data_IF_192950090557
#
_entry.id   IF_192950090557
#
_cell.length_a   1.000
_cell.length_b   1.000
_cell.length_c   1.000
_cell.angle_alpha   90.00
_cell.angle_beta   90.00
_cell.angle_gamma   90.00
#
_symmetry.space_group_name_H-M   'P 1'
#
loop_
_entity.id
_entity.type
_entity.pdbx_description
1 polymer ?
#
# COMPACT_ATOMS: atom_id res chain seq x y z
N UNK A 1 -35.84 -61.24 -0.66
CA UNK A 1 -35.58 -60.32 0.20
C UNK A 1 -35.14 -59.73 0.29
N UNK A 2 -34.90 -58.09 0.20
CA UNK A 2 -34.13 -57.38 0.39
C UNK A 2 -33.55 -56.93 1.64
N UNK A 3 -32.13 -57.02 1.70
CA UNK A 3 -31.22 -56.25 2.54
C UNK A 3 -30.20 -54.71 2.10
N UNK A 4 -30.31 -53.84 2.17
CA UNK A 4 -29.72 -52.90 2.01
C UNK A 4 -28.83 -51.87 3.52
N UNK A 5 -27.73 -51.84 3.06
CA UNK A 5 -26.73 -51.92 4.48
C UNK A 5 -27.07 -50.25 3.64
N UNK A 6 -27.61 -49.86 4.79
CA UNK A 6 -27.67 -48.15 5.08
C UNK A 6 -26.03 -47.41 5.54
N UNK A 7 -25.63 -46.52 4.54
CA UNK A 7 -24.65 -46.03 4.65
C UNK A 7 -24.45 -44.89 5.80
N UNK A 8 -23.70 -44.88 7.10
CA UNK A 8 -23.69 -43.97 7.65
C UNK A 8 -23.00 -42.66 7.19
N UNK A 9 -23.67 -42.01 7.10
CA UNK A 9 -23.10 -40.96 6.28
C UNK A 9 -22.73 -40.12 7.89
N UNK A 10 -21.52 -39.76 8.38
CA UNK A 10 -21.00 -39.21 9.14
C UNK A 10 -20.78 -37.58 8.50
N UNK A 11 -21.93 -36.45 9.13
CA UNK A 11 -21.84 -35.47 8.70
C UNK A 11 -20.84 -34.80 10.03
N UNK A 12 -19.72 -34.23 9.55
CA UNK A 12 -18.61 -33.34 10.20
C UNK A 12 -19.21 -32.13 10.39
N UNK A 13 -19.35 -32.01 11.35
CA UNK A 13 -19.94 -30.41 12.19
C UNK A 13 -18.33 -29.41 11.39
N UNK A 14 -18.93 -28.17 10.18
CA UNK A 14 -17.71 -27.31 9.85
C UNK A 14 -17.52 -26.61 11.19
N UNK A 15 -17.03 -26.68 12.32
CA UNK A 15 -16.08 -25.91 13.13
C UNK A 15 -16.02 -24.41 12.07
N UNK A 16 -16.82 -23.43 12.32
CA UNK A 16 -16.93 -22.23 11.49
C UNK A 16 -15.74 -21.44 12.66
N UNK A 17 -14.73 -21.27 11.77
CA UNK A 17 -13.58 -20.36 12.35
C UNK A 17 -13.92 -19.18 12.81
N UNK A 18 -14.42 -19.29 14.21
CA UNK A 18 -14.57 -18.49 15.12
C UNK A 18 -13.22 -17.69 15.50
N UNK A 19 -12.75 -16.27 14.73
CA UNK A 19 -11.65 -15.95 15.40
C UNK A 19 -12.47 -14.82 16.50
N UNK A 20 -11.66 -14.45 17.22
CA UNK A 20 -11.85 -14.24 18.40
C UNK A 20 -11.95 -12.23 18.10
N UNK A 21 -13.31 -12.20 17.78
CA UNK A 21 -13.69 -10.81 17.76
C UNK A 21 -13.75 -9.84 18.85
N UNK A 22 -12.30 -9.12 18.46
CA UNK A 22 -11.74 -8.17 19.54
C UNK A 22 -12.60 -6.90 19.28
N UNK A 23 -13.51 -6.96 20.18
CA UNK A 23 -14.58 -5.65 19.53
C UNK A 23 -13.71 -4.52 19.81
N UNK A 24 -13.88 -3.75 18.61
CA UNK A 24 -13.58 -2.28 18.24
C UNK A 24 -14.49 -0.77 18.63
N UNK A 25 -14.09 -0.31 18.79
CA UNK A 25 -14.95 0.90 19.62
C UNK A 25 -14.82 2.19 18.87
N UNK A 26 -15.81 3.24 18.69
CA UNK A 26 -15.20 4.43 17.86
C UNK A 26 -15.29 5.40 18.46
N UNK A 27 -14.78 6.53 18.59
CA UNK A 27 -14.74 7.88 19.30
C UNK A 27 -15.35 7.88 20.71
N UNK A 28 -16.79 7.79 19.74
CA UNK A 28 -17.98 7.66 20.75
C UNK A 28 -18.36 6.70 21.35
N UNK A 29 -17.80 5.31 21.51
CA UNK A 29 -17.98 4.17 22.27
C UNK A 29 -19.23 3.30 21.25
N UNK A 30 -19.44 3.74 20.47
CA UNK A 30 -20.28 2.69 19.94
C UNK A 30 -19.37 1.48 19.30
N UNK A 31 -19.95 0.59 19.49
CA UNK A 31 -19.54 -1.15 18.50
C UNK A 31 -19.00 -0.84 17.11
N UNK A 32 -18.14 -1.29 16.55
CA UNK A 32 -17.78 -0.62 15.25
C UNK A 32 -17.37 -2.55 14.57
N UNK A 33 -17.68 -3.03 13.08
CA UNK A 33 -17.94 -3.75 12.83
C UNK A 33 -16.01 -4.27 12.41
N UNK A 34 -15.89 -4.73 12.83
CA UNK A 34 -14.35 -5.73 12.54
C UNK A 34 -13.76 -6.48 11.55
N UNK A 35 -15.03 -7.20 10.94
CA UNK A 35 -14.77 -7.82 9.79
C UNK A 35 -14.36 -7.56 8.09
N UNK A 36 -13.56 -6.84 8.49
CA UNK A 36 -12.70 -6.50 7.19
C UNK A 36 -12.00 -7.20 5.53
N UNK A 37 -12.14 -8.70 5.55
CA UNK A 37 -12.12 -9.52 4.86
C UNK A 37 -12.91 -9.32 3.13
N UNK A 38 -14.18 -9.41 3.79
CA UNK A 38 -14.89 -9.06 2.48
C UNK A 38 -14.53 -7.72 1.73
N UNK A 39 -13.91 -6.66 2.40
CA UNK A 39 -13.76 -5.76 1.74
C UNK A 39 -12.05 -5.56 1.11
N UNK A 40 -11.64 -6.23 1.63
CA UNK A 40 -10.09 -6.52 1.08
C UNK A 40 -9.88 -7.76 0.07
N UNK A 41 -11.18 -8.44 -0.38
CA UNK A 41 -11.26 -9.21 -1.48
C UNK A 41 -11.62 -8.44 -2.43
N UNK A 42 -12.06 -7.15 -1.66
CA UNK A 42 -12.54 -6.21 -3.12
C UNK A 42 -12.03 -5.41 -3.50
N UNK A 43 -10.80 -4.80 -2.85
CA UNK A 43 -9.48 -4.02 -2.81
C UNK A 43 -8.96 -4.94 -3.86
N UNK A 44 -8.55 -5.86 -3.72
CA UNK A 44 -7.33 -6.93 -4.51
C UNK A 44 -8.29 -7.00 -6.05
N UNK A 45 -9.56 -7.16 -6.14
CA UNK A 45 -10.05 -7.01 -7.71
C UNK A 45 -10.32 -5.70 -8.14
N UNK A 46 -10.24 -4.71 -7.77
CA UNK A 46 -10.03 -3.28 -8.39
C UNK A 46 -9.40 -3.48 -9.77
N UNK A 47 -9.63 -2.49 -11.01
CA UNK A 47 -8.66 -2.61 -12.03
C UNK A 47 -7.61 -1.54 -11.98
N UNK A 48 -8.36 -0.21 -11.18
CA UNK A 48 -7.47 0.85 -10.96
C UNK A 48 -7.33 0.88 -9.66
N UNK A 49 -6.22 1.73 -9.45
CA UNK A 49 -5.98 2.00 -8.00
C UNK A 49 -7.07 2.85 -7.35
N UNK A 50 -7.52 4.06 -7.70
CA UNK A 50 -8.48 5.30 -7.27
C UNK A 50 -10.41 4.32 -6.79
N UNK A 51 -10.20 3.17 -7.58
CA UNK A 51 -11.34 2.58 -7.07
C UNK A 51 -11.33 1.42 -5.81
N UNK A 52 -10.08 1.31 -5.47
CA UNK A 52 -9.50 1.13 -4.22
C UNK A 52 -9.87 1.92 -3.20
N UNK A 53 -9.70 3.26 -3.48
CA UNK A 53 -10.42 4.34 -2.48
C UNK A 53 -11.63 4.44 -2.01
N UNK A 54 -12.41 4.29 -3.47
CA UNK A 54 -13.81 4.21 -3.01
C UNK A 54 -14.06 3.02 -2.38
N UNK A 55 -13.57 1.70 -2.57
CA UNK A 55 -13.60 0.70 -1.48
C UNK A 55 -13.34 1.16 0.07
N UNK A 56 -12.37 1.64 0.15
CA UNK A 56 -12.04 2.58 1.89
C UNK A 56 -13.44 2.99 2.23
N UNK A 57 -13.77 4.47 1.36
CA UNK A 57 -14.67 5.31 1.53
C UNK A 57 -16.10 3.99 2.04
N UNK A 58 -16.58 3.39 1.12
CA UNK A 58 -17.89 2.42 1.51
C UNK A 58 -17.59 1.78 2.81
N UNK A 59 -16.23 1.19 2.84
CA UNK A 59 -15.69 0.22 4.44
C UNK A 59 -16.68 0.90 5.25
N UNK A 60 -16.01 2.47 5.59
CA UNK A 60 -15.98 3.79 6.52
C UNK A 60 -17.49 3.90 7.00
N UNK A 61 -18.62 3.89 5.48
CA UNK A 61 -19.72 4.34 5.38
C UNK A 61 -20.43 3.60 6.33
N UNK A 62 -19.63 1.80 5.67
CA UNK A 62 -20.60 0.70 6.49
C UNK A 62 -20.10 0.45 8.09
N UNK A 63 -19.65 1.50 8.88
CA UNK A 63 -19.34 1.43 10.32
C UNK A 63 -17.81 0.01 10.28
N UNK A 64 -17.21 -0.34 9.41
CA UNK A 64 -16.12 -0.92 9.14
C UNK A 64 -15.23 0.06 8.71
N UNK A 65 -14.08 0.41 9.90
CA UNK A 65 -12.97 1.54 10.02
C UNK A 65 -11.07 0.34 8.88
N UNK A 66 -10.95 0.95 7.96
CA UNK A 66 -10.08 0.13 7.68
C UNK A 66 -8.73 -0.54 9.11
N UNK A 67 -8.34 -1.27 8.75
CA UNK A 67 -7.74 -2.21 9.40
C UNK A 67 -5.84 -2.10 8.87
N UNK A 68 -4.87 -2.84 9.50
CA UNK A 68 -3.49 -2.43 8.80
C UNK A 68 -3.79 -3.61 7.73
N UNK A 69 -4.18 -4.72 7.71
CA UNK A 69 -4.26 -5.42 6.62
C UNK A 69 -5.26 -5.21 5.51
N UNK A 70 -6.07 -3.49 5.60
CA UNK A 70 -6.68 -3.21 4.44
C UNK A 70 -5.83 -2.18 3.75
N UNK A 71 -5.13 -1.53 5.01
CA UNK A 71 -4.04 -0.75 4.14
C UNK A 71 -2.89 -1.43 3.39
N UNK A 72 -2.13 -2.43 3.48
CA UNK A 72 -1.56 -2.93 3.07
C UNK A 72 -1.84 -3.91 1.85
N UNK A 73 -3.14 -4.23 1.90
CA UNK A 73 -3.88 -4.52 0.49
C UNK A 73 -4.29 -4.07 -0.47
N UNK A 74 -4.28 -2.33 -0.04
CA UNK A 74 -4.49 -1.02 -0.82
C UNK A 74 -3.26 -0.82 -1.13
N UNK A 75 -2.09 -0.43 -0.53
CA UNK A 75 -0.96 0.00 -1.23
C UNK A 75 -0.18 -1.18 -1.85
N UNK A 76 -0.46 -2.23 -1.49
CA UNK A 76 -0.03 -3.39 -2.94
C UNK A 76 -0.92 -3.30 -4.26
N UNK A 77 -2.37 -2.53 -3.88
CA UNK A 77 -3.10 -2.66 -4.85
C UNK A 77 -2.63 -1.48 -5.99
N UNK A 78 -2.38 -0.22 -5.14
CA UNK A 78 -1.61 1.01 -5.50
C UNK A 78 -0.26 0.73 -6.92
N UNK A 79 0.29 -0.12 -5.99
CA UNK A 79 1.93 -0.89 -7.14
C UNK A 79 1.61 -1.53 -8.40
N UNK A 80 0.33 -2.25 -8.30
CA UNK A 80 -0.03 -3.85 -9.14
C UNK A 80 -0.80 -2.58 -10.25
N UNK A 81 -1.84 -1.75 -9.96
CA UNK A 81 -2.32 -1.14 -10.70
C UNK A 81 -1.40 -0.19 -12.02
N UNK A 82 -2.15 -0.14 -13.41
CA UNK A 82 -1.06 0.63 -14.17
C UNK A 82 -1.54 2.26 -14.42
N UNK A 83 -2.56 2.84 -13.24
CA UNK A 83 -2.71 3.80 -13.78
C UNK A 83 -4.34 4.51 -12.39
N UNK A 84 -4.45 5.34 -12.10
CA UNK A 84 -5.15 6.11 -11.46
C UNK A 84 -6.63 5.76 -11.62
N UNK A 85 -7.07 5.71 -13.15
CA UNK A 85 -8.39 5.60 -13.91
C UNK A 85 -8.11 5.16 -15.04
N UNK A 86 -9.27 5.00 -16.10
CA UNK A 86 -9.11 4.29 -16.99
C UNK A 86 -8.79 5.43 -17.80
N UNK A 87 -8.77 6.93 -17.72
CA UNK A 87 -8.24 7.38 -18.18
C UNK A 87 -6.94 8.46 -17.75
N UNK A 88 -5.68 8.27 -18.70
CA UNK A 88 -4.67 8.96 -17.90
C UNK A 88 -4.56 10.12 -17.51
N UNK A 89 -3.99 9.93 -16.40
CA UNK A 89 -4.62 11.31 -15.53
C UNK A 89 -3.00 12.35 -15.26
N UNK A 90 -2.89 13.58 -15.68
CA UNK A 90 -1.81 14.64 -15.91
C UNK A 90 -1.47 14.28 -14.62
N UNK A 91 0.42 13.99 -14.56
CA UNK A 91 1.31 14.25 -13.47
C UNK A 91 0.43 13.19 -12.19
N UNK A 92 0.28 11.86 -12.70
CA UNK A 92 -0.03 10.56 -11.97
C UNK A 92 1.57 10.68 -10.86
N UNK A 93 1.08 10.35 -9.44
CA UNK A 93 2.17 9.67 -9.18
C UNK A 93 1.80 8.55 -7.61
N UNK A 94 1.97 7.61 -8.07
CA UNK A 94 1.75 5.98 -7.67
C UNK A 94 1.95 6.56 -5.85
N UNK A 95 3.68 7.27 -5.85
CA UNK A 95 4.68 7.38 -4.45
C UNK A 95 3.45 8.14 -4.04
N UNK A 96 3.18 9.33 -4.22
CA UNK A 96 2.28 10.37 -3.84
C UNK A 96 1.05 9.67 -2.55
N UNK A 97 0.27 9.09 -3.99
CA UNK A 97 -0.70 8.10 -3.35
C UNK A 97 -0.48 7.33 -2.48
N UNK A 98 0.70 6.86 -2.18
CA UNK A 98 1.08 5.23 -1.21
C UNK A 98 1.55 6.83 0.24
N UNK A 99 2.18 7.18 -0.18
CA UNK A 99 2.38 8.50 1.14
C UNK A 99 1.13 8.99 2.13
N UNK A 100 0.38 9.89 1.06
CA UNK A 100 -0.79 10.11 1.61
C UNK A 100 -1.50 9.09 2.13
N UNK A 101 -1.55 7.95 1.84
CA UNK A 101 -2.11 7.04 2.55
C UNK A 101 -1.86 6.19 3.71
N UNK A 102 -0.54 6.15 3.56
CA UNK A 102 0.18 6.15 5.06
C UNK A 102 0.32 7.18 6.45
N UNK A 103 -0.18 8.72 5.88
CA UNK A 103 -0.77 9.83 6.66
C UNK A 103 -1.86 9.64 6.92
N UNK A 104 -2.44 9.03 6.12
CA UNK A 104 -4.24 8.97 6.87
C UNK A 104 -4.21 8.12 8.28
N UNK A 105 -3.25 6.65 7.76
CA UNK A 105 -3.54 5.88 8.41
C UNK A 105 -2.58 6.14 10.00
N UNK A 106 -1.46 6.39 9.82
CA UNK A 106 -0.66 7.19 10.44
C UNK A 106 -1.10 8.09 11.98
N UNK A 107 -1.94 8.84 11.52
CA UNK A 107 -2.06 10.90 11.78
C UNK A 107 -3.99 10.62 12.38
N UNK A 108 -4.51 9.94 11.04
CA UNK A 108 -5.92 9.98 11.54
C UNK A 108 -6.41 8.81 12.42
N UNK A 109 -6.22 7.71 11.51
CA UNK A 109 -6.45 6.56 12.21
C UNK A 109 -6.02 5.61 13.10
N UNK A 110 -4.87 6.50 13.79
CA UNK A 110 -3.46 5.89 14.49
C UNK A 110 -3.26 4.79 14.91
N UNK A 111 -3.35 4.04 13.40
CA UNK A 111 -2.92 2.96 12.62
C UNK A 111 -1.37 3.09 12.29
N UNK A 112 -0.50 2.12 13.01
CA UNK A 112 0.99 2.42 12.82
C UNK A 112 1.66 1.37 11.45
N UNK A 113 1.85 2.17 10.74
CA UNK A 113 2.44 1.55 8.98
C UNK A 113 3.51 0.28 9.81
N UNK A 114 3.49 -0.97 9.66
CA UNK A 114 4.34 -2.13 9.53
C UNK A 114 5.19 -2.14 8.53
N UNK A 115 6.10 -3.09 8.49
CA UNK A 115 7.55 -3.25 7.55
C UNK A 115 7.11 -3.19 6.41
N UNK A 116 5.60 -4.69 6.37
CA UNK A 116 5.15 -4.48 4.83
C UNK A 116 4.67 -3.26 4.20
N UNK A 117 3.90 -2.18 4.93
CA UNK A 117 3.53 -0.86 4.51
C UNK A 117 4.93 -0.08 3.54
N UNK A 118 5.78 -0.13 4.32
CA UNK A 118 6.77 0.39 3.74
C UNK A 118 7.65 0.06 2.94
N UNK A 119 7.50 -1.71 2.60
CA UNK A 119 8.30 -2.29 1.62
C UNK A 119 7.80 -1.96 0.37
N UNK A 120 6.42 -1.79 0.19
CA UNK A 120 5.36 -1.41 -0.88
C UNK A 120 5.93 -0.06 -1.94
N UNK A 121 5.90 0.83 -0.79
CA UNK A 121 6.59 2.16 -0.97
C UNK A 121 7.99 2.39 -1.60
N UNK A 122 8.71 0.94 -1.03
CA UNK A 122 10.59 1.10 -1.59
C UNK A 122 9.91 0.59 -3.06
N UNK A 123 9.41 -0.57 -3.12
CA UNK A 123 9.19 -1.39 -4.60
C UNK A 123 8.59 -0.30 -5.71
N UNK A 124 7.68 0.96 -5.27
CA UNK A 124 7.23 1.85 -5.85
C UNK A 124 8.20 2.86 -6.70
N UNK A 125 9.28 3.34 -5.46
CA UNK A 125 10.33 3.93 -5.56
C UNK A 125 11.57 3.43 -7.02
N UNK A 126 11.91 1.85 -6.59
CA UNK A 126 12.57 1.74 -7.20
C UNK A 126 12.32 1.28 -8.90
N UNK A 127 11.07 0.84 -8.64
CA UNK A 127 9.97 0.88 -10.22
C UNK A 127 10.44 1.74 -11.07
N UNK A 128 9.84 2.84 -10.45
CA UNK A 128 9.64 4.63 -10.96
C UNK A 128 10.89 4.89 -11.17
N UNK A 129 11.99 4.37 -10.70
CA UNK A 129 13.93 5.05 -10.86
C UNK A 129 13.81 6.24 -9.58
N UNK A 130 12.96 6.58 -9.14
CA UNK A 130 12.70 7.64 -8.02
C UNK A 130 14.04 7.21 -6.80
N UNK A 131 15.37 7.27 -7.10
CA UNK A 131 16.11 7.06 -6.48
C UNK A 131 16.52 7.72 -4.92
N UNK A 132 16.39 8.65 -4.96
CA UNK A 132 16.66 9.61 -4.13
C UNK A 132 15.25 9.36 -2.61
N UNK A 133 14.55 9.43 -3.35
CA UNK A 133 13.24 9.41 -2.82
C UNK A 133 13.45 7.81 -1.69
N UNK A 134 13.78 6.26 -2.61
CA UNK A 134 14.21 5.45 -2.26
C UNK A 134 15.44 5.14 -1.19
N UNK A 135 16.00 6.07 -1.43
CA UNK A 135 17.50 6.10 -0.24
C UNK A 135 16.25 7.21 1.11
N UNK A 136 15.77 7.93 1.04
CA UNK A 136 14.98 8.31 1.99
C UNK A 136 14.31 7.22 2.98
N UNK A 137 13.41 6.61 2.55
CA UNK A 137 12.59 5.49 2.70
C UNK A 137 13.37 4.28 2.94
N UNK A 138 14.38 4.04 2.47
CA UNK A 138 15.26 3.01 2.81
C UNK A 138 15.80 3.52 4.46
N UNK A 139 16.48 4.79 4.61
CA UNK A 139 16.59 5.58 5.74
C UNK A 139 15.67 4.79 7.10
N UNK A 140 14.74 5.74 6.50
CA UNK A 140 13.29 5.60 7.54
C UNK A 140 13.36 3.92 8.15
N UNK A 141 13.03 2.78 6.89
CA UNK A 141 12.76 1.48 7.47
C UNK A 141 14.13 1.28 8.24
N UNK A 142 15.51 1.63 7.89
CA UNK A 142 16.34 1.06 8.67
C UNK A 142 16.45 1.52 10.15
N UNK A 143 15.73 2.90 10.49
CA UNK A 143 15.43 3.96 11.72
C UNK A 143 14.47 3.04 12.39
N UNK A 144 13.40 2.63 11.89
CA UNK A 144 12.30 2.24 12.82
C UNK A 144 12.18 0.60 13.09
N UNK A 145 12.70 -0.15 11.81
CA UNK A 145 12.80 -1.74 12.24
C UNK A 145 13.89 -1.94 12.33
N UNK A 146 15.22 -1.60 12.13
CA UNK A 146 16.49 -2.02 12.23
C UNK A 146 16.97 -3.37 11.50
N UNK A 147 16.10 -3.20 10.45
CA UNK A 147 15.55 -4.56 9.27
C UNK A 147 16.22 -3.50 7.84
N UNK A 148 16.81 -4.25 7.23
CA UNK A 148 16.97 -3.73 5.57
C UNK A 148 17.07 -4.58 4.45
N UNK A 149 15.67 -4.21 3.39
CA UNK A 149 15.44 -5.21 2.77
C UNK A 149 16.60 -4.55 1.43
N UNK A 150 17.95 -5.84 2.02
CA UNK A 150 19.08 -5.60 1.10
C UNK A 150 19.09 -5.87 -0.68
N UNK A 151 17.97 -6.45 -1.15
CA UNK A 151 18.13 -6.85 -2.42
C UNK A 151 17.43 -5.77 -3.13
N UNK A 152 16.27 -4.55 -2.32
CA UNK A 152 15.35 -3.40 -3.37
C UNK A 152 16.53 -2.08 -2.55
N UNK A 153 17.65 -2.18 -2.33
CA UNK A 153 18.28 -1.17 -1.65
C UNK A 153 19.39 -1.77 -3.51
N UNK A 154 19.78 -2.12 -3.38
CA UNK A 154 20.81 -2.50 -4.43
C UNK A 154 20.23 -2.59 -5.44
N UNK A 155 19.27 -2.54 -5.50
CA UNK A 155 18.17 -2.64 -6.99
C UNK A 155 17.99 -0.58 -7.19
N UNK A 156 18.33 -0.20 -5.93
CA UNK A 156 17.80 1.10 -6.01
C UNK A 156 19.23 2.15 -6.26
N UNK A 157 20.34 1.41 -5.51
CA UNK A 157 21.30 1.70 -5.92
C UNK A 157 22.52 1.85 -7.38
N UNK A 158 21.90 0.33 -8.03
CA UNK A 158 21.72 0.44 -9.50
C UNK A 158 21.52 1.56 -10.43
N UNK A 159 20.25 1.62 -9.93
CA UNK A 159 19.28 2.97 -10.16
C UNK A 159 20.12 4.41 -10.41
N UNK A 160 20.45 4.95 -9.45
CA UNK A 160 21.54 5.49 -9.15
C UNK A 160 22.82 6.11 -9.67
N UNK A 161 23.40 4.82 -10.04
CA UNK A 161 24.76 4.23 -10.78
C UNK A 161 24.61 4.59 -12.28
N UNK A 162 23.06 4.37 -12.48
CA UNK A 162 22.89 4.22 -14.12
C UNK A 162 22.43 5.69 -14.35
N UNK A 163 21.83 6.75 -13.32
CA UNK A 163 21.45 7.33 -13.47
C UNK A 163 22.92 8.57 -13.34
N UNK A 164 23.87 8.26 -12.71
CA UNK A 164 25.15 9.11 -12.86
C UNK A 164 25.97 8.92 -13.81
N UNK A 165 26.03 7.84 -14.12
CA UNK A 165 26.84 7.23 -15.72
C UNK A 165 26.11 7.89 -16.57
N UNK A 166 24.88 8.18 -16.95
CA UNK A 166 23.87 9.24 -17.66
C UNK A 166 23.76 10.88 -17.92
N UNK A 167 24.60 11.17 -16.37
CA UNK A 167 24.12 12.24 -16.36
C UNK A 167 23.19 13.32 -15.98
N UNK A 168 22.18 11.82 -15.64
CA UNK A 168 20.71 12.76 -15.45
C UNK A 168 20.25 12.43 -13.87
N UNK A 169 21.44 12.18 -12.83
CA UNK A 169 20.74 12.49 -11.56
C UNK A 169 20.66 13.64 -10.97
N UNK A 170 20.24 15.04 -11.95
CA UNK A 170 19.99 16.74 -11.51
C UNK A 170 19.18 16.29 -12.83
N UNK A 171 17.86 17.23 -13.10
CA UNK A 171 17.01 17.82 -13.95
C UNK A 171 18.77 18.77 -15.14
N UNK A 172 18.37 18.22 -15.89
CA UNK A 172 19.92 18.64 -16.73
C UNK A 172 19.29 20.57 -17.11
N UNK A 173 18.32 20.70 -17.07
CA UNK A 173 17.87 22.35 -17.02
C UNK A 173 18.53 23.22 -15.96
N UNK A 174 18.55 22.66 -14.83
CA UNK A 174 18.80 23.21 -13.64
C UNK A 174 20.32 23.33 -13.27
N UNK A 175 21.30 21.96 -14.06
CA UNK A 175 22.79 22.14 -13.60
C UNK A 175 22.99 23.14 -14.74
N UNK A 176 22.58 23.54 -15.43
CA UNK A 176 23.29 24.65 -16.78
C UNK A 176 23.49 26.21 -15.41
N UNK A 177 24.85 26.16 -15.29
CA UNK A 177 25.37 27.66 -14.08
C UNK A 177 24.60 28.99 -15.40
N UNK A 178 23.31 29.17 -14.85
CA UNK A 178 22.68 30.49 -15.12
C UNK A 178 23.59 31.85 -14.26
N UNK A 179 24.07 32.65 -15.25
CA UNK A 179 24.59 33.80 -14.45
C UNK A 179 23.45 34.08 -13.19
N UNK A 180 23.89 34.68 -11.98
CA UNK A 180 22.95 35.32 -11.28
C UNK A 180 22.26 35.99 -12.12
N UNK A 181 21.88 36.88 -12.79
CA UNK A 181 21.20 37.91 -13.16
C UNK A 181 20.44 37.34 -14.30
N UNK A 182 20.82 36.26 -15.08
CA UNK A 182 20.17 35.49 -16.00
C UNK A 182 18.90 34.62 -15.57
N UNK A 183 18.73 34.79 -14.63
CA UNK A 183 17.42 34.04 -14.22
C UNK A 183 16.19 34.33 -14.28
N UNK A 184 15.61 33.48 -15.21
CA UNK A 184 13.92 33.77 -15.76
C UNK A 184 13.04 33.88 -14.32
N UNK A 185 12.48 35.05 -14.22
CA UNK A 185 11.47 35.02 -13.27
C UNK A 185 10.04 34.94 -13.73
#
# INVERSE_FOLDING_TARGET
MRRFASKFLYVAPALRFVSSEVKRYDLFGYEVDTNTQPWIDKIKQCQYYDEAGEVLVRMNVNNCPPDLETYNATLQKIFEAPSKAAEPVENESKFCAMIDLLEEMSHRNKVKPNMESWIWVLKECVQCGQFRLGYCIGKLIEAEFKQVPEELLQQNEANAAKAKAEGNEHPRHMTQNLSIFDIKI
#
